data_IF_329526858342
#
_entry.id   IF_329526858342
#
_cell.length_a   1.000
_cell.length_b   1.000
_cell.length_c   1.000
_cell.angle_alpha   90.00
_cell.angle_beta   90.00
_cell.angle_gamma   90.00
#
_symmetry.space_group_name_H-M   'P 1'
#
loop_
_entity.id
_entity.type
_entity.pdbx_description
1 polymer ?
#
# COMPACT_ATOMS: atom_id res chain seq x y z
N UNK A 1 -6.48 30.83 27.64
CA UNK A 1 -6.47 29.78 28.31
C UNK A 1 -5.66 28.60 27.74
N UNK A 2 -4.74 28.93 26.49
CA UNK A 2 -4.37 27.48 25.88
C UNK A 2 -3.15 27.69 24.97
N UNK A 3 -1.98 28.63 25.50
CA UNK A 3 -1.05 28.83 24.87
C UNK A 3 0.21 27.80 24.94
N UNK A 4 0.00 26.63 25.60
CA UNK A 4 0.46 25.54 26.07
C UNK A 4 0.76 24.47 25.09
N UNK A 5 -0.09 24.04 23.97
CA UNK A 5 -0.13 23.36 22.81
C UNK A 5 0.68 23.96 21.79
N UNK A 6 0.94 25.09 21.14
CA UNK A 6 1.71 26.03 20.40
C UNK A 6 3.19 26.02 21.02
N UNK A 7 3.53 26.07 22.31
CA UNK A 7 5.01 26.33 22.39
C UNK A 7 5.64 24.95 22.06
N UNK A 8 4.91 23.99 22.01
CA UNK A 8 5.37 22.33 21.89
C UNK A 8 6.08 22.08 20.87
N UNK A 9 5.68 23.46 19.64
CA UNK A 9 6.59 23.07 18.44
C UNK A 9 7.34 24.35 18.45
N UNK A 10 7.60 24.74 19.08
CA UNK A 10 9.16 26.00 19.70
C UNK A 10 10.32 24.60 20.17
N UNK A 11 11.05 24.00 19.22
CA UNK A 11 12.56 24.02 19.07
C UNK A 11 12.80 23.47 20.97
N UNK A 12 13.53 22.69 21.78
CA UNK A 12 13.60 23.14 23.16
C UNK A 12 14.88 24.03 23.33
N UNK A 13 14.73 24.81 24.33
CA UNK A 13 15.45 26.32 24.62
C UNK A 13 16.76 25.99 24.83
N UNK A 14 17.49 24.88 25.30
CA UNK A 14 18.19 23.48 25.10
C UNK A 14 19.20 23.96 23.88
N UNK A 15 18.40 24.04 22.94
CA UNK A 15 19.42 23.79 21.19
C UNK A 15 19.30 25.29 20.85
N UNK A 16 19.59 26.70 21.28
CA UNK A 16 19.56 27.98 20.86
C UNK A 16 21.32 28.38 21.45
N UNK A 17 21.51 27.93 21.93
CA UNK A 17 23.09 28.03 22.32
C UNK A 17 24.28 26.68 21.25
N UNK A 18 23.86 26.03 20.79
CA UNK A 18 24.39 24.99 19.85
C UNK A 18 24.34 25.43 18.39
N UNK A 19 25.81 25.00 17.50
CA UNK A 19 25.92 25.26 16.93
C UNK A 19 25.07 24.66 15.77
N UNK A 20 24.73 25.25 14.39
CA UNK A 20 23.46 25.16 14.01
C UNK A 20 24.04 23.62 12.96
N UNK A 21 25.81 23.37 12.60
CA UNK A 21 25.97 22.09 12.10
C UNK A 21 25.38 20.89 13.52
N UNK A 22 25.99 21.01 14.26
CA UNK A 22 25.59 20.06 15.39
C UNK A 22 23.67 19.65 15.46
N UNK A 23 23.00 20.71 15.19
CA UNK A 23 21.79 20.64 15.43
C UNK A 23 21.16 19.92 14.07
N UNK A 24 21.95 20.46 12.56
CA UNK A 24 21.46 19.13 11.56
C UNK A 24 22.20 18.31 11.53
N UNK A 25 23.86 17.72 12.41
CA UNK A 25 23.94 16.27 12.40
C UNK A 25 23.06 15.40 13.24
N UNK A 26 22.64 16.41 14.21
CA UNK A 26 21.84 15.68 15.24
C UNK A 26 20.50 15.05 14.80
N UNK A 27 20.19 16.00 14.02
CA UNK A 27 18.43 15.39 13.70
C UNK A 27 18.79 14.53 11.90
N UNK A 28 20.05 14.79 11.49
CA UNK A 28 20.19 14.22 10.18
C UNK A 28 20.31 12.71 11.10
N UNK A 29 21.32 12.39 11.60
CA UNK A 29 21.19 11.09 12.60
C UNK A 29 19.88 10.50 13.31
N UNK A 30 19.29 11.23 13.52
CA UNK A 30 17.35 10.67 13.91
C UNK A 30 16.86 10.31 12.65
N UNK A 31 16.73 10.75 11.87
CA UNK A 31 16.22 10.41 10.64
C UNK A 31 16.97 9.46 9.93
N UNK A 32 18.09 9.06 9.86
CA UNK A 32 19.11 7.67 8.96
C UNK A 32 18.30 6.92 9.57
N UNK A 33 18.40 6.79 11.58
CA UNK A 33 18.38 5.84 11.92
C UNK A 33 16.66 5.21 11.68
N UNK A 34 15.62 6.00 11.10
CA UNK A 34 14.34 5.61 10.45
C UNK A 34 14.59 5.12 9.29
N UNK A 35 14.85 6.29 8.66
CA UNK A 35 15.23 6.12 7.06
C UNK A 35 16.30 4.54 6.58
N UNK A 36 16.53 4.54 7.31
CA UNK A 36 17.81 3.37 7.04
C UNK A 36 16.53 1.91 7.22
N UNK A 37 15.89 1.26 8.23
CA UNK A 37 15.47 0.16 7.69
C UNK A 37 14.50 0.54 7.16
N UNK A 38 13.69 1.69 6.92
CA UNK A 38 12.77 1.83 6.06
C UNK A 38 12.86 1.53 4.76
N UNK A 39 13.77 1.78 4.55
CA UNK A 39 14.79 1.47 2.92
C UNK A 39 14.73 0.75 2.64
N UNK A 40 16.08 -0.52 3.23
CA UNK A 40 16.16 -2.00 3.58
C UNK A 40 14.70 -2.69 3.21
N UNK A 41 13.85 -2.55 4.40
CA UNK A 41 12.21 -2.95 3.81
C UNK A 41 11.40 -2.64 2.45
N UNK A 42 11.44 -1.57 1.88
CA UNK A 42 11.29 -1.42 0.75
C UNK A 42 11.94 -1.80 -0.74
N UNK A 43 13.22 -1.70 0.02
CA UNK A 43 14.02 -2.33 -1.59
C UNK A 43 13.72 -4.23 -1.42
N UNK A 44 14.17 -5.08 -0.12
CA UNK A 44 13.40 -6.20 0.00
C UNK A 44 11.65 -6.42 -0.50
N UNK A 45 10.96 -5.52 -0.30
CA UNK A 45 9.70 -5.67 -0.48
C UNK A 45 9.61 -5.61 -2.66
N UNK A 46 10.47 -4.82 -2.96
CA UNK A 46 10.43 -4.37 -4.41
C UNK A 46 11.03 -5.82 -5.04
N UNK A 47 12.27 -5.87 -3.97
CA UNK A 47 13.03 -7.33 -4.97
C UNK A 47 12.26 -8.62 -5.06
N UNK A 48 11.33 -8.69 -3.82
CA UNK A 48 10.25 -10.21 -4.06
C UNK A 48 9.38 -10.03 -5.08
N UNK A 49 9.11 -8.59 -5.66
CA UNK A 49 8.31 -8.43 -6.53
C UNK A 49 8.85 -8.63 -7.78
N UNK A 50 10.06 -8.33 -8.24
CA UNK A 50 11.07 -8.77 -9.31
C UNK A 50 11.04 -10.02 -9.37
N UNK A 51 11.68 -10.80 -8.34
CA UNK A 51 12.04 -12.05 -8.25
C UNK A 51 10.61 -13.20 -8.78
N UNK A 52 9.58 -12.92 -8.09
CA UNK A 52 8.25 -13.73 -8.64
C UNK A 52 8.05 -13.62 -10.24
N UNK A 53 7.83 -11.86 -10.60
CA UNK A 53 7.86 -11.94 -12.00
C UNK A 53 8.66 -12.44 -12.66
N UNK A 54 10.44 -12.56 -12.84
CA UNK A 54 11.42 -13.46 -13.03
C UNK A 54 10.90 -15.02 -13.23
N UNK A 55 10.77 -15.50 -11.59
CA UNK A 55 9.95 -17.05 -11.90
C UNK A 55 8.87 -17.34 -13.50
N UNK A 56 7.68 -16.23 -13.32
CA UNK A 56 6.69 -16.38 -14.20
C UNK A 56 7.21 -16.39 -15.42
N UNK A 57 8.10 -15.55 -15.76
CA UNK A 57 8.39 -15.41 -17.06
C UNK A 57 9.33 -16.61 -17.58
N UNK A 58 10.28 -17.21 -16.52
CA UNK A 58 11.07 -18.47 -16.90
C UNK A 58 9.96 -19.85 -17.39
N UNK A 59 8.76 -19.74 -16.63
CA UNK A 59 7.63 -20.86 -16.70
C UNK A 59 6.89 -20.20 -18.78
N UNK A 60 6.49 -19.16 -18.78
CA UNK A 60 5.89 -18.76 -19.61
C UNK A 60 5.70 -17.22 -19.78
N UNK A 61 6.23 -16.55 -21.18
CA UNK A 61 6.70 -15.01 -21.51
C UNK A 61 5.28 -14.55 -21.70
N UNK A 62 3.84 -15.48 -22.10
CA UNK A 62 2.85 -14.57 -22.13
C UNK A 62 2.01 -14.55 -21.14
N UNK A 63 2.11 -14.93 -19.97
CA UNK A 63 1.25 -14.98 -18.70
C UNK A 63 2.56 -13.98 -18.11
N UNK A 64 3.59 -13.80 -18.29
CA UNK A 64 4.83 -12.82 -17.74
C UNK A 64 4.14 -11.66 -18.00
N UNK A 65 3.70 -11.50 -19.66
CA UNK A 65 3.26 -10.15 -19.87
C UNK A 65 1.95 -9.87 -19.88
N UNK A 66 1.10 -11.23 -19.95
CA UNK A 66 -0.06 -10.33 -19.11
C UNK A 66 -0.05 -9.67 -17.79
N UNK A 67 0.47 -10.59 -16.83
CA UNK A 67 0.90 -10.24 -15.29
C UNK A 67 1.26 -8.76 -15.48
N UNK A 68 2.22 -8.50 -16.19
CA UNK A 68 2.82 -6.98 -15.90
C UNK A 68 2.00 -5.85 -16.77
N UNK A 69 1.31 -6.38 -17.71
CA UNK A 69 0.38 -5.59 -17.93
C UNK A 69 -0.96 -5.25 -17.03
N UNK A 70 -1.48 -6.71 -16.57
CA UNK A 70 -2.61 -6.42 -15.28
C UNK A 70 -1.95 -5.52 -14.20
N UNK A 71 -1.04 -5.33 -13.88
CA UNK A 71 -0.25 -5.26 -13.04
C UNK A 71 -0.27 -3.17 -13.12
N UNK A 72 0.42 -2.92 -14.50
CA UNK A 72 0.87 -1.48 -14.99
C UNK A 72 -0.49 -0.71 -14.60
N UNK A 73 -1.56 -1.43 -15.46
CA UNK A 73 -2.96 -0.87 -15.48
C UNK A 73 -3.74 -0.98 -14.75
N UNK A 74 -4.33 -2.20 -14.37
CA UNK A 74 -5.62 -2.34 -13.72
C UNK A 74 -5.06 -2.24 -11.94
N UNK A 75 -4.00 -2.81 -11.75
CA UNK A 75 -4.00 -2.67 -10.49
C UNK A 75 -3.52 -1.45 -10.03
N UNK A 76 -2.21 -0.72 -10.61
CA UNK A 76 -2.28 0.55 -10.78
C UNK A 76 -2.96 1.48 -10.15
N UNK A 77 -4.25 1.35 -11.15
CA UNK A 77 -5.22 2.43 -11.78
C UNK A 77 -6.19 2.01 -10.42
N UNK A 78 -6.32 0.84 -9.98
CA UNK A 78 -7.45 1.01 -8.69
C UNK A 78 -6.64 1.06 -7.40
N UNK A 79 -5.42 1.07 -7.19
CA UNK A 79 -4.53 1.88 -6.15
C UNK A 79 -4.58 2.94 -5.94
N UNK A 80 -4.31 3.80 -7.03
CA UNK A 80 -4.19 5.04 -7.39
C UNK A 80 -5.59 5.63 -6.76
N UNK A 81 -6.73 5.07 -6.78
CA UNK A 81 -8.13 5.19 -6.43
C UNK A 81 -8.38 5.23 -5.21
N UNK A 82 -8.09 4.25 -4.63
CA UNK A 82 -8.03 3.47 -3.35
C UNK A 82 -7.18 4.54 -2.29
N UNK A 83 -6.02 4.41 -2.53
CA UNK A 83 -4.94 5.70 -2.19
C UNK A 83 -5.32 7.32 -1.88
N UNK A 84 -6.08 7.96 -3.17
CA UNK A 84 -6.97 8.95 -2.94
C UNK A 84 -7.68 8.98 -2.20
N UNK A 85 -8.73 8.00 -1.96
CA UNK A 85 -9.84 8.04 -0.96
C UNK A 85 -9.07 7.73 0.34
N UNK A 86 -8.39 6.87 0.59
CA UNK A 86 -7.16 6.70 2.10
C UNK A 86 -6.86 7.75 2.80
N UNK A 87 -6.37 8.72 1.81
CA UNK A 87 -5.74 9.85 2.21
C UNK A 87 -6.63 11.13 2.64
N UNK A 88 -7.31 10.83 2.17
CA UNK A 88 -8.75 11.83 2.47
C UNK A 88 -9.50 11.26 3.82
N UNK A 89 -9.76 9.98 4.19
CA UNK A 89 -10.29 9.65 5.53
C UNK A 89 -8.24 9.39 6.36
N UNK A 90 -7.59 9.37 5.92
CA UNK A 90 -6.58 9.88 6.98
C UNK A 90 -6.31 11.07 7.49
N UNK A 91 -6.56 12.01 6.40
CA UNK A 91 -6.83 13.73 6.75
C UNK A 91 -7.83 14.02 8.10
N UNK A 92 -9.13 13.42 7.52
CA UNK A 92 -10.40 13.10 8.65
C UNK A 92 -9.75 12.10 10.05
N UNK A 93 -9.17 11.33 10.07
CA UNK A 93 -8.91 10.76 10.99
C UNK A 93 -8.09 11.49 12.16
N UNK A 94 -6.94 12.22 11.31
CA UNK A 94 -5.88 13.31 12.00
C UNK A 94 -6.76 13.88 12.98
N UNK A 95 -8.06 14.76 12.43
CA UNK A 95 -8.14 15.88 12.89
C UNK A 95 -9.35 15.14 13.74
N UNK A 96 -9.67 13.78 13.60
CA UNK A 96 -10.68 13.73 15.02
C UNK A 96 -9.67 13.55 15.99
N UNK A 97 -8.69 12.38 15.70
CA UNK A 97 -7.45 12.26 17.12
C UNK A 97 -6.98 13.92 17.42
N UNK A 98 -6.60 14.77 16.69
CA UNK A 98 -6.69 15.93 17.30
C UNK A 98 -6.81 16.64 18.31
N UNK A 99 -8.31 16.15 17.97
CA UNK A 99 -9.83 16.80 18.93
C UNK A 99 -10.00 15.99 19.97
N UNK A 100 -9.02 14.55 20.33
CA UNK A 100 -8.81 14.00 21.53
C UNK A 100 -10.30 13.05 21.16
N UNK A 101 -11.27 12.64 19.85
CA UNK A 101 -12.09 11.95 19.75
C UNK A 101 -12.06 10.69 19.75
N UNK A 102 -11.60 9.50 20.28
CA UNK A 102 -11.16 8.56 19.96
C UNK A 102 -12.01 7.64 19.28
N UNK A 103 -13.70 7.79 19.93
CA UNK A 103 -14.70 6.68 19.62
C UNK A 103 -14.90 7.04 18.23
N UNK A 104 -15.09 8.68 18.12
CA UNK A 104 -15.69 8.71 16.23
C UNK A 104 -14.35 8.11 15.46
N UNK A 105 -13.22 7.99 15.84
CA UNK A 105 -12.63 7.71 14.78
C UNK A 105 -12.50 6.36 14.20
N UNK A 106 -13.37 5.24 15.37
CA UNK A 106 -13.82 3.96 15.13
C UNK A 106 -14.68 3.40 14.07
N UNK A 107 -15.33 5.25 14.12
CA UNK A 107 -16.69 4.82 13.07
C UNK A 107 -15.95 5.60 11.58
N UNK A 108 -14.84 6.18 11.96
CA UNK A 108 -14.69 6.78 10.41
C UNK A 108 -13.94 5.58 9.82
N UNK A 109 -13.14 4.74 10.35
CA UNK A 109 -12.88 3.32 9.66
C UNK A 109 -13.82 2.73 8.99
N UNK A 110 -15.01 2.89 9.99
CA UNK A 110 -16.13 1.66 9.41
C UNK A 110 -16.38 1.96 7.94
N UNK A 111 -16.61 3.33 8.08
CA UNK A 111 -17.16 4.08 6.89
C UNK A 111 -16.38 4.14 5.90
N UNK A 112 -14.64 4.32 6.21
CA UNK A 112 -13.72 4.22 4.81
C UNK A 112 -13.95 2.72 4.29
N UNK A 113 -13.68 1.99 5.08
CA UNK A 113 -14.52 0.11 4.41
C UNK A 113 -15.31 0.80 3.83
N UNK A 114 -16.52 0.74 4.09
CA UNK A 114 -17.63 0.56 3.39
C UNK A 114 -17.74 1.54 2.19
N UNK A 115 -16.92 2.92 2.00
CA UNK A 115 -16.82 3.69 0.74
C UNK A 115 -15.78 3.15 -0.27
N UNK A 116 -14.55 2.60 0.51
CA UNK A 116 -13.73 2.20 -0.73
C UNK A 116 -14.10 0.80 -1.43
N UNK A 117 -14.76 -0.56 -0.09
CA UNK A 117 -15.30 -1.40 -0.66
C UNK A 117 -16.28 -1.03 -1.76
N UNK A 118 -17.29 -0.30 -2.20
CA UNK A 118 -18.09 0.49 -2.90
C UNK A 118 -17.01 0.66 -4.15
N UNK A 119 -16.57 1.70 -3.47
CA UNK A 119 -15.71 1.71 -4.90
C UNK A 119 -14.66 0.60 -5.81
N UNK A 120 -14.38 -0.57 -4.78
CA UNK A 120 -13.55 -1.09 -5.51
C UNK A 120 -15.01 -2.34 -5.82
N UNK A 121 -16.04 -2.20 -5.61
CA UNK A 121 -16.83 -3.05 -6.25
C UNK A 121 -17.40 -2.26 -7.45
N UNK A 122 -17.14 -0.89 -7.76
CA UNK A 122 -17.91 -0.06 -9.14
C UNK A 122 -16.52 -0.56 -10.22
N UNK A 123 -15.09 -0.81 -9.06
CA UNK A 123 -13.82 -0.84 -10.17
C UNK A 123 -13.56 -2.62 -10.65
N UNK A 124 -14.76 -3.22 -10.20
CA UNK A 124 -14.72 -4.76 -10.59
C UNK A 124 -14.73 -5.24 -11.41
N UNK A 125 -15.84 -4.69 -12.57
CA UNK A 125 -15.75 -4.83 -14.10
C UNK A 125 -14.46 -4.27 -14.78
N UNK A 126 -13.84 -3.82 -14.31
CA UNK A 126 -12.46 -3.21 -14.85
C UNK A 126 -11.69 -4.42 -14.78
N UNK A 127 -11.83 -4.97 -13.79
CA UNK A 127 -11.09 -6.38 -13.66
C UNK A 127 -11.58 -7.60 -14.71
N UNK A 128 -13.00 -7.30 -14.31
CA UNK A 128 -13.88 -8.88 -15.06
C UNK A 128 -13.68 -8.92 -16.70
N UNK A 129 -13.37 -7.59 -17.27
CA UNK A 129 -13.88 -7.02 -18.85
C UNK A 129 -11.93 -7.31 -19.09
N UNK A 130 -10.90 -7.42 -18.14
CA UNK A 130 -9.60 -7.31 -18.11
C UNK A 130 -9.00 -7.49 -20.34
N UNK A 131 -9.81 -8.91 -20.44
CA UNK A 131 -9.21 -9.25 -21.38
C UNK A 131 -10.08 -8.52 -22.64
N UNK A 132 -10.87 -8.16 -22.92
CA UNK A 132 -11.62 -7.53 -24.08
C UNK A 132 -10.84 -5.92 -24.06
N UNK A 133 -10.20 -5.32 -22.44
CA UNK A 133 -9.46 -4.39 -22.41
C UNK A 133 -8.27 -3.99 -23.36
N UNK A 134 -7.53 -5.71 -23.04
CA UNK A 134 -6.62 -5.43 -23.38
C UNK A 134 -6.36 -5.90 -24.90
N UNK A 135 -7.78 -6.68 -25.52
CA UNK A 135 -7.51 -6.49 -27.25
C UNK A 135 -7.60 -5.04 -27.39
N UNK A 136 -8.83 -4.19 -26.69
CA UNK A 136 -8.79 -2.85 -27.49
C UNK A 136 -7.07 -1.90 -27.44
N UNK A 137 -6.45 -2.78 -26.55
CA UNK A 137 -5.55 -1.94 -26.12
C UNK A 137 -3.78 -2.12 -27.54
N UNK A 138 -4.52 -3.49 -28.50
CA UNK A 138 -3.87 -3.74 -29.26
C UNK A 138 -2.90 -4.80 -28.71
N UNK A 139 -3.07 -5.34 -27.49
CA UNK A 139 -2.31 -6.63 -27.43
C UNK A 139 -2.63 -7.89 -28.00
N UNK A 140 -2.22 -8.79 -28.20
CA UNK A 140 -1.53 -10.31 -28.74
C UNK A 140 -3.30 -11.05 -28.29
N UNK A 141 -3.96 -11.72 -28.61
CA UNK A 141 -4.77 -12.41 -28.26
C UNK A 141 -4.37 -13.57 -27.31
N UNK A 142 -3.33 -14.14 -27.05
CA UNK A 142 -2.60 -15.28 -25.77
C UNK A 142 -2.68 -14.57 -25.07
N UNK A 143 -2.04 -13.12 -24.90
CA UNK A 143 -1.81 -12.43 -23.82
C UNK A 143 -3.31 -11.54 -23.33
N UNK A 144 -4.32 -11.13 -23.83
CA UNK A 144 -5.74 -11.05 -23.89
C UNK A 144 -6.33 -12.26 -22.75
N UNK A 145 -6.50 -13.58 -23.15
CA UNK A 145 -6.75 -14.77 -22.80
C UNK A 145 -5.80 -14.71 -21.31
N UNK A 146 -4.47 -14.83 -21.62
CA UNK A 146 -4.18 -15.03 -20.08
C UNK A 146 -4.01 -13.98 -19.27
N UNK A 147 -4.46 -13.16 -19.31
CA UNK A 147 -4.71 -11.59 -18.48
C UNK A 147 -6.23 -11.85 -18.02
N UNK A 148 -7.01 -12.33 -18.99
CA UNK A 148 -8.56 -12.74 -18.67
C UNK A 148 -8.40 -13.77 -17.18
N UNK A 149 -7.92 -14.95 -17.75
CA UNK A 149 -7.73 -16.09 -16.85
C UNK A 149 -6.93 -15.52 -15.27
N UNK A 150 -6.07 -14.73 -15.36
CA UNK A 150 -5.50 -14.17 -13.71
C UNK A 150 -6.27 -12.93 -13.92
N UNK A 151 -7.34 -12.43 -13.86
CA UNK A 151 -8.07 -11.14 -13.70
C UNK A 151 -9.06 -11.28 -12.56
N UNK A 152 -9.45 -13.19 -12.51
CA UNK A 152 -10.75 -13.73 -11.70
C UNK A 152 -9.43 -13.83 -9.83
N UNK A 153 -8.25 -13.95 -9.93
CA UNK A 153 -7.70 -14.21 -8.95
C UNK A 153 -7.30 -12.71 -8.34
N UNK A 154 -6.98 -11.63 -9.53
CA UNK A 154 -7.19 -10.57 -9.14
C UNK A 154 -7.94 -9.59 -7.91
N UNK A 155 -9.51 -10.48 -7.89
CA UNK A 155 -10.58 -9.89 -7.47
C UNK A 155 -10.62 -10.28 -6.23
N UNK A 156 -10.32 -10.93 -5.14
CA UNK A 156 -9.80 -10.98 -3.81
C UNK A 156 -8.68 -10.73 -3.69
N UNK A 157 -7.84 -10.23 -4.20
CA UNK A 157 -6.56 -9.60 -3.79
C UNK A 157 -6.97 -7.62 -3.50
N UNK A 158 -7.72 -7.02 -4.59
CA UNK A 158 -8.52 -6.10 -4.79
C UNK A 158 -8.71 -5.68 -3.55
N UNK A 159 -10.20 -6.83 -2.82
CA UNK A 159 -10.88 -6.38 -1.74
C UNK A 159 -9.91 -6.41 -0.03
N UNK A 160 -8.61 -7.44 -0.37
CA UNK A 160 -7.75 -7.30 0.58
C UNK A 160 -6.90 -5.64 0.49
N UNK A 161 -6.42 -5.51 -0.80
CA UNK A 161 -5.63 -4.38 -0.50
C UNK A 161 -6.50 -3.44 -0.17
N UNK A 162 -7.52 -3.14 -0.46
CA UNK A 162 -8.78 -2.17 0.32
C UNK A 162 -8.51 -1.95 1.91
N UNK A 163 -8.39 -3.40 2.42
CA UNK A 163 -8.31 -3.36 3.59
C UNK A 163 -7.12 -2.91 4.34
N UNK A 164 -6.10 -3.49 4.13
CA UNK A 164 -4.34 -3.47 4.29
C UNK A 164 -4.44 -2.41 4.77
N UNK A 165 -5.30 -1.59 3.59
CA UNK A 165 -4.47 -0.09 2.79
C UNK A 165 -5.21 1.03 4.20
N UNK A 166 -6.69 0.88 4.12
CA UNK A 166 -7.28 1.28 5.02
C UNK A 166 -6.83 1.16 6.76
N UNK A 167 -6.62 0.11 6.99
CA UNK A 167 -5.97 0.12 8.45
C UNK A 167 -4.54 0.22 9.02
N UNK A 168 -3.70 0.56 7.70
CA UNK A 168 -2.36 1.33 7.30
C UNK A 168 -2.27 2.41 7.62
N UNK A 169 -3.35 3.22 7.10
CA UNK A 169 -4.02 4.68 7.06
C UNK A 169 -4.31 5.06 8.72
N UNK A 170 -4.99 4.09 9.18
CA UNK A 170 -5.30 4.20 10.26
C UNK A 170 -4.90 4.39 11.58
N UNK A 171 -3.77 3.43 11.63
CA UNK A 171 -2.68 3.38 12.26
C UNK A 171 -1.48 4.19 12.43
N UNK A 172 -1.44 5.06 10.82
CA UNK A 172 -0.59 5.71 11.03
C UNK A 172 -0.92 6.95 11.37
N UNK A 173 -2.47 7.51 10.96
CA UNK A 173 -2.84 8.44 11.86
C UNK A 173 -3.06 8.89 13.36
N UNK A 174 -2.80 7.29 13.86
CA UNK A 174 -2.51 7.54 15.59
C UNK A 174 -1.11 7.61 16.18
N UNK A 175 -0.18 7.67 14.91
CA UNK A 175 1.16 8.00 15.34
C UNK A 175 1.89 6.45 16.21
N UNK A 176 1.29 5.30 16.12
CA UNK A 176 1.64 4.75 16.27
C UNK A 176 2.30 3.33 15.68
N UNK A 177 3.04 4.12 15.33
CA UNK A 177 4.38 3.30 13.83
C UNK A 177 4.45 2.03 14.69
N UNK A 178 4.62 1.25 15.81
CA UNK A 178 4.29 0.32 16.27
C UNK A 178 3.95 -0.81 15.62
N UNK A 179 2.71 -0.35 16.09
CA UNK A 179 1.29 -1.11 14.95
C UNK A 179 1.27 -1.28 13.58
N UNK A 180 1.49 0.08 13.09
CA UNK A 180 1.92 0.03 11.47
C UNK A 180 2.89 -1.29 11.01
N UNK A 181 3.68 -1.14 11.65
CA UNK A 181 5.06 -2.32 11.44
C UNK A 181 4.55 -3.55 11.71
N UNK A 182 3.90 -3.87 12.56
CA UNK A 182 3.56 -5.17 12.88
C UNK A 182 2.26 -5.76 11.74
N UNK A 183 1.79 -4.68 11.33
CA UNK A 183 0.66 -4.83 10.02
C UNK A 183 0.92 -4.81 9.09
N UNK A 184 1.82 -4.15 8.90
CA UNK A 184 2.81 -3.75 7.45
C UNK A 184 3.36 -5.55 6.89
N UNK A 185 4.31 -5.79 8.68
CA UNK A 185 4.89 -6.91 8.15
C UNK A 185 3.72 -8.06 8.10
N UNK A 186 2.85 -8.36 8.83
CA UNK A 186 1.66 -9.24 8.52
C UNK A 186 1.46 -9.85 7.45
N UNK A 187 0.83 -7.85 6.73
CA UNK A 187 0.62 -7.65 5.42
C UNK A 187 1.49 -8.17 4.12
N UNK A 188 3.27 -7.86 4.09
CA UNK A 188 4.16 -8.53 4.07
C UNK A 188 3.58 -9.99 3.46
N UNK A 189 3.73 -10.70 4.69
CA UNK A 189 4.04 -12.12 4.91
C UNK A 189 2.68 -12.95 4.37
N UNK A 190 1.98 -12.22 4.33
CA UNK A 190 0.53 -12.92 3.80
C UNK A 190 0.58 -12.56 2.30
N UNK A 191 1.07 -11.54 1.73
CA UNK A 191 1.06 -11.21 0.30
C UNK A 191 2.14 -12.08 0.11
N UNK A 192 3.22 -12.02 0.16
CA UNK A 192 4.08 -13.64 -0.08
C UNK A 192 3.78 -14.88 -0.06
N UNK A 193 2.37 -14.80 0.72
CA UNK A 193 2.05 -16.26 0.70
C UNK A 193 1.33 -16.71 -0.56
N UNK A 194 0.51 -16.10 -1.32
CA UNK A 194 -0.21 -15.97 -2.26
C UNK A 194 0.74 -16.52 -4.08
N UNK A 195 1.64 -15.82 -3.96
CA UNK A 195 3.04 -15.12 -4.59
C UNK A 195 3.74 -16.71 -4.31
N UNK A 196 3.79 -17.50 -3.72
CA UNK A 196 4.68 -18.45 -3.17
C UNK A 196 3.96 -19.82 -3.20
N UNK A 197 2.73 -19.76 -3.16
CA UNK A 197 1.68 -21.22 -3.45
C UNK A 197 1.31 -21.08 -4.82
N UNK A 198 1.56 -20.08 -5.60
CA UNK A 198 0.90 -19.98 -7.35
C UNK A 198 2.50 -20.23 -7.56
N UNK A 199 3.63 -19.65 -7.42
CA UNK A 199 4.99 -20.61 -8.01
C UNK A 199 4.98 -22.04 -7.97
N UNK A 200 4.43 -22.62 -6.52
CA UNK A 200 4.49 -24.04 -5.79
C UNK A 200 3.96 -25.08 -6.80
N UNK A 201 2.49 -24.48 -7.12
CA UNK A 201 1.51 -24.93 -7.83
C UNK A 201 1.91 -25.02 -9.33
N UNK A 202 2.51 -24.17 -9.65
CA UNK A 202 3.20 -24.17 -11.41
C UNK A 202 4.03 -24.82 -11.89
N UNK A 203 4.70 -24.96 -10.89
CA UNK A 203 6.23 -25.78 -10.34
C UNK A 203 5.70 -27.83 -10.29
N UNK A 204 4.63 -28.16 -9.83
CA UNK A 204 3.81 -29.44 -9.90
C UNK A 204 3.39 -29.59 -10.96
N UNK A 205 2.60 -28.70 -12.21
CA UNK A 205 1.84 -29.49 -12.93
C UNK A 205 2.94 -29.51 -13.79
#
# INVERSE_FOLDING_TARGET
MDNSIQQSLIVPEDLSNVDLNTRIWTESKMVWKIAFPAMVARVTSFGMVVVTQAFIGHIDKLELAAYALQQSFIVRFINGIVIGMSSATETLCGQAFGARHDHMMGIYLQRSWIVDGVAATILLPLVIFAAPIFRLLGQDEGVAIAAGNMSLWFIPYVYYLVFSFTIQMYLQAQLKNKGVGWFSAINFLCSSYPSVLDICEKNLS
#
